data_IF_934029476705
#
_entry.id   IF_934029476705
#
_cell.length_a   1.000
_cell.length_b   1.000
_cell.length_c   1.000
_cell.angle_alpha   90.00
_cell.angle_beta   90.00
_cell.angle_gamma   90.00
#
_symmetry.space_group_name_H-M   'P 1'
#
loop_
_entity.id
_entity.type
_entity.pdbx_description
1 polymer ?
#
# COMPACT_ATOMS: atom_id res chain seq x y z
N UNK A 1 11.72 -0.44 12.56
CA UNK A 1 10.50 -1.25 12.36
C UNK A 1 10.25 -0.85 10.80
N UNK A 2 10.57 -2.21 9.78
CA UNK A 2 10.20 -1.40 8.58
C UNK A 2 8.75 -1.01 8.74
N UNK A 3 8.28 -0.09 8.34
CA UNK A 3 6.65 -0.56 8.25
C UNK A 3 6.19 -1.58 7.21
N UNK A 4 5.55 -2.91 7.09
CA UNK A 4 4.95 -3.81 6.42
C UNK A 4 4.89 -3.37 5.03
N UNK A 5 5.02 -3.39 3.84
CA UNK A 5 4.63 -3.30 2.60
C UNK A 5 2.90 -2.35 1.89
N UNK A 6 2.18 -3.79 2.90
CA UNK A 6 0.41 -3.49 2.59
C UNK A 6 -0.24 -1.97 3.75
N UNK A 7 0.83 -1.83 4.79
CA UNK A 7 0.75 -0.35 5.45
C UNK A 7 1.06 1.20 4.72
N UNK A 8 1.90 0.78 3.82
CA UNK A 8 2.37 2.16 2.93
C UNK A 8 1.31 2.16 1.84
N UNK A 9 0.81 1.02 1.15
CA UNK A 9 -0.25 1.23 0.43
C UNK A 9 -1.38 1.73 1.32
N UNK A 10 -1.82 1.13 2.39
CA UNK A 10 -3.01 1.93 3.12
C UNK A 10 -3.02 3.28 2.69
N UNK A 11 -1.29 3.46 3.52
CA UNK A 11 -1.44 5.21 3.82
C UNK A 11 -1.23 6.09 2.54
N UNK A 12 -0.53 5.67 1.27
CA UNK A 12 -1.34 6.36 0.10
C UNK A 12 -2.72 6.11 -0.33
N UNK A 13 -3.31 5.34 0.27
CA UNK A 13 -4.93 5.25 -0.10
C UNK A 13 -5.35 6.07 1.10
N UNK A 14 -5.29 6.19 1.78
CA UNK A 14 -6.27 7.34 2.89
C UNK A 14 -5.34 8.73 2.09
N UNK A 15 -4.52 8.93 1.80
CA UNK A 15 -3.67 9.87 1.15
C UNK A 15 -4.78 10.61 -0.40
N UNK A 16 -4.87 9.76 -0.89
CA UNK A 16 -5.85 9.73 -2.42
C UNK A 16 -7.15 9.66 -2.15
N UNK A 17 -7.84 9.05 -1.38
CA UNK A 17 -9.13 9.84 -0.79
C UNK A 17 -9.49 10.39 -0.42
N UNK A 18 -8.45 11.71 0.14
CA UNK A 18 -8.95 13.08 0.09
C UNK A 18 -9.68 13.81 -0.85
N UNK A 19 -9.11 13.25 -2.08
CA UNK A 19 -9.25 14.26 -3.70
C UNK A 19 -10.61 13.25 -4.56
N UNK A 20 -10.17 11.88 -4.60
CA UNK A 20 -10.91 11.36 -5.66
C UNK A 20 -11.68 9.94 -4.91
N UNK A 21 -12.56 9.24 -6.07
CA UNK A 21 -13.31 8.05 -5.35
C UNK A 21 -12.36 6.82 -5.21
N UNK A 22 -13.35 5.73 -4.72
CA UNK A 22 -12.63 4.83 -4.33
C UNK A 22 -12.11 3.92 -5.44
N UNK A 23 -12.25 3.64 -6.51
CA UNK A 23 -11.55 3.16 -7.38
C UNK A 23 -9.87 3.78 -7.64
N UNK A 24 -10.02 5.08 -8.13
CA UNK A 24 -9.24 5.71 -8.63
C UNK A 24 -8.18 6.17 -7.18
N UNK A 25 -8.89 6.20 -5.74
CA UNK A 25 -7.54 6.29 -4.94
C UNK A 25 -7.28 4.54 -5.00
N UNK A 26 -7.53 3.68 -4.99
CA UNK A 26 -7.20 2.00 -4.77
C UNK A 26 -6.02 2.65 -6.06
N UNK A 27 -6.44 2.90 -7.27
CA UNK A 27 -5.37 2.17 -8.60
C UNK A 27 -4.17 2.94 -8.35
N UNK A 28 -4.45 4.81 -8.17
CA UNK A 28 -3.47 5.44 -7.42
C UNK A 28 -2.58 4.81 -6.53
N UNK A 29 -3.29 4.51 -5.17
CA UNK A 29 -2.11 4.11 -4.62
C UNK A 29 -1.59 2.72 -4.69
N UNK A 30 -1.79 1.92 -5.58
CA UNK A 30 -1.40 1.24 -6.25
C UNK A 30 -0.23 1.60 -7.20
N UNK A 31 -0.56 2.48 -7.84
CA UNK A 31 1.18 2.88 -8.95
C UNK A 31 2.23 3.01 -7.71
N UNK A 32 1.31 4.42 -7.08
CA UNK A 32 2.11 4.92 -5.73
C UNK A 32 3.02 3.90 -5.08
N UNK A 33 2.47 2.60 -4.84
CA UNK A 33 3.25 1.78 -3.93
C UNK A 33 4.12 0.97 -5.22
N UNK A 34 4.04 0.82 -6.25
CA UNK A 34 4.96 0.05 -7.29
C UNK A 34 5.71 1.40 -7.45
N UNK A 35 6.03 2.73 -7.40
CA UNK A 35 7.14 3.31 -7.72
C UNK A 35 8.05 3.52 -6.34
N UNK A 36 6.76 3.35 -5.21
CA UNK A 36 8.03 2.91 -3.76
C UNK A 36 8.81 1.78 -3.94
N UNK A 37 8.31 0.82 -4.64
CA UNK A 37 8.78 -0.74 -4.45
C UNK A 37 10.35 -0.49 -5.38
N UNK A 38 10.23 0.15 -6.60
CA UNK A 38 11.15 0.40 -7.78
C UNK A 38 12.17 1.47 -6.68
N UNK A 39 11.72 2.29 -6.41
CA UNK A 39 12.90 3.22 -5.66
C UNK A 39 13.54 2.23 -4.25
N UNK A 40 12.96 1.89 -3.31
CA UNK A 40 13.61 1.07 -2.69
C UNK A 40 14.75 -0.41 -2.87
N UNK A 41 14.08 -0.65 -4.13
CA UNK A 41 15.03 -1.64 -4.68
C UNK A 41 15.97 -0.93 -4.78
N UNK A 42 16.35 0.07 -5.99
CA UNK A 42 17.60 0.60 -6.19
C UNK A 42 18.49 1.39 -5.23
N UNK A 43 17.72 2.07 -3.86
CA UNK A 43 18.49 2.11 -3.00
C UNK A 43 18.76 0.69 -2.31
N UNK A 44 18.32 -0.53 -2.52
CA UNK A 44 18.90 -1.32 -1.63
C UNK A 44 20.36 -2.19 -2.49
N UNK A 45 19.81 -2.37 -3.88
CA UNK A 45 20.83 -2.67 -4.82
C UNK A 45 22.19 -2.01 -4.88
N UNK A 46 22.40 -0.53 -4.39
CA UNK A 46 23.20 0.41 -4.24
C UNK A 46 23.60 0.07 -3.10
N UNK A 47 23.37 -0.39 -2.10
CA UNK A 47 24.24 -0.89 -0.29
C UNK A 47 24.18 -2.64 -0.80
N UNK A 48 24.21 -3.21 -1.71
CA UNK A 48 24.41 -4.48 -1.57
C UNK A 48 23.36 -5.53 -1.11
N UNK A 49 22.23 -4.82 -0.90
CA UNK A 49 20.99 -5.26 0.33
C UNK A 49 20.23 -6.41 0.00
N UNK A 50 20.84 -7.73 -1.33
CA UNK A 50 20.03 -8.12 -2.15
C UNK A 50 18.94 -9.20 -0.92
N UNK A 51 18.73 -9.49 0.81
CA UNK A 51 18.01 -9.67 0.95
C UNK A 51 16.95 -8.92 1.13
N UNK A 52 16.76 -7.56 1.58
CA UNK A 52 16.26 -7.23 1.22
C UNK A 52 15.01 -6.62 0.06
N UNK A 53 15.81 -6.83 -0.68
CA UNK A 53 15.13 -6.70 -2.02
C UNK A 53 14.07 -8.23 -2.41
N UNK A 54 14.96 -9.26 -1.96
CA UNK A 54 14.05 -10.48 -2.03
C UNK A 54 12.68 -10.27 -1.51
N UNK A 55 13.06 -9.52 0.10
CA UNK A 55 11.63 -9.85 1.37
C UNK A 55 10.50 -8.53 0.43
N UNK A 56 11.09 -7.14 -0.12
CA UNK A 56 10.33 -6.59 -0.14
C UNK A 56 9.79 -7.12 -1.86
N UNK A 57 10.18 -7.64 -2.56
CA UNK A 57 9.53 -7.96 -3.69
C UNK A 57 8.66 -9.54 -3.72
N UNK A 58 8.77 -10.31 -2.45
CA UNK A 58 7.77 -11.06 -1.82
C UNK A 58 6.62 -10.55 -1.32
N UNK A 59 6.76 -9.64 -0.55
CA UNK A 59 5.64 -8.41 -0.07
C UNK A 59 4.72 -8.40 -1.28
N UNK A 60 5.37 -7.16 -1.92
CA UNK A 60 4.53 -6.94 -3.47
C UNK A 60 4.46 -7.89 -4.04
N UNK A 61 4.57 -8.96 -4.26
CA UNK A 61 3.66 -10.37 -5.37
C UNK A 61 2.39 -10.78 -4.45
N UNK A 62 2.89 -11.30 -3.08
CA UNK A 62 1.62 -10.90 -2.02
C UNK A 62 0.61 -10.52 -2.22
N UNK A 63 0.63 -8.76 -2.23
CA UNK A 63 -0.19 -7.31 -2.40
C UNK A 63 -0.90 -7.40 -3.62
N UNK A 64 -0.32 -8.07 -4.85
CA UNK A 64 -0.95 -7.98 -5.99
C UNK A 64 -1.71 -9.30 -6.54
N UNK A 65 -1.35 -10.41 -5.48
CA UNK A 65 -2.02 -12.00 -5.87
C UNK A 65 -3.51 -11.33 -4.71
N UNK A 66 -3.28 -10.66 -3.39
CA UNK A 66 -4.26 -10.37 -3.06
C UNK A 66 -5.53 -9.21 -4.01
N UNK A 67 -5.35 -8.87 -4.73
CA UNK A 67 -6.01 -7.55 -5.64
C UNK A 67 -6.37 -8.35 -6.79
N UNK A 68 -6.35 -9.55 -7.22
CA UNK A 68 -6.60 -10.01 -8.19
C UNK A 68 -7.58 -10.99 -8.15
N UNK A 69 -8.54 -11.01 -8.73
CA UNK A 69 -9.65 -9.85 -10.37
C UNK A 69 -10.56 -9.26 -9.37
N UNK A 70 -10.84 -9.48 -8.42
CA UNK A 70 -12.10 -8.44 -7.81
C UNK A 70 -11.41 -8.51 -6.41
N UNK A 71 -11.05 -7.15 -6.93
CA UNK A 71 -10.23 -6.10 -5.77
C UNK A 71 -11.12 -5.78 -4.58
N UNK A 72 -12.56 -5.98 -4.95
CA UNK A 72 -13.74 -5.27 -4.11
C UNK A 72 -13.29 -5.58 -2.11
N UNK A 73 -13.35 -6.89 -2.23
CA UNK A 73 -13.03 -7.38 -0.85
C UNK A 73 -11.52 -6.48 -0.25
N UNK A 74 -10.89 -6.05 -0.89
CA UNK A 74 -9.25 -5.69 -0.73
C UNK A 74 -9.97 -3.68 -0.28
N UNK A 75 -10.74 -3.29 -1.25
CA UNK A 75 -11.69 -1.72 -1.47
C UNK A 75 -11.94 -1.68 0.21
N UNK A 76 -13.15 -2.39 -0.01
CA UNK A 76 -13.62 -2.75 1.29
C UNK A 76 -12.86 -2.82 2.26
N UNK A 77 -12.38 -3.51 2.99
CA UNK A 77 -11.53 -3.36 3.99
C UNK A 77 -10.54 -1.91 3.78
N UNK A 78 -10.17 -1.60 3.26
CA UNK A 78 -9.09 -0.34 2.87
C UNK A 78 -10.35 0.86 3.50
N UNK A 79 -11.29 1.08 3.05
CA UNK A 79 -12.04 1.79 3.30
C UNK A 79 -12.61 1.55 4.88
N UNK A 80 -12.92 0.58 5.45
CA UNK A 80 -13.49 0.02 6.42
C UNK A 80 -12.42 0.35 7.94
N UNK A 81 -11.17 0.56 7.35
CA UNK A 81 -9.84 0.79 8.31
C UNK A 81 -9.84 2.31 7.94
N UNK A 82 -9.91 2.71 7.27
CA UNK A 82 -10.38 3.99 6.63
C UNK A 82 -10.82 4.85 7.75
N UNK A 83 -12.03 4.70 7.76
CA UNK A 83 -13.15 4.50 8.46
C UNK A 83 -12.92 5.00 10.05
N UNK A 84 -12.69 3.55 10.57
CA UNK A 84 -12.21 3.44 11.60
C UNK A 84 -11.13 4.47 11.97
N UNK A 85 -10.29 4.47 11.60
CA UNK A 85 -9.05 5.76 11.84
C UNK A 85 -9.40 6.95 12.19
N UNK A 86 -10.52 7.47 10.90
CA UNK A 86 -11.04 8.51 11.10
C UNK A 86 -12.14 8.76 12.46
N UNK A 87 -12.93 7.90 12.42
CA UNK A 87 -13.57 7.96 13.90
C UNK A 87 -12.89 8.14 15.05
N UNK A 88 -11.87 7.06 14.97
CA UNK A 88 -10.99 7.19 16.29
C UNK A 88 -10.73 8.68 16.54
N UNK A 89 -10.01 9.51 15.23
CA UNK A 89 -9.20 10.35 15.65
C UNK A 89 -10.33 11.38 15.78
N UNK A 90 -11.51 11.23 16.04
CA UNK A 90 -13.03 12.90 15.89
C UNK A 90 -13.22 12.08 17.65
N UNK A 91 -13.01 11.35 18.53
CA UNK A 91 -13.25 10.56 19.29
C UNK A 91 -12.35 11.56 20.30
N UNK A 92 -11.01 11.62 20.31
CA UNK A 92 -10.35 12.19 21.23
C UNK A 92 -10.28 13.51 20.83
#
# INVERSE_FOLDING_TARGET
MDEALIQTFKNYYAGYRTATNVDQSFSDAYQALAYHVIEQTGQFADKGKLGEIQTLVREFKNIQLAISPSNDSVKEQFEQELVEHLLNRTLT
#
